data_IF_119610458078
#
_entry.id   IF_119610458078
#
_cell.length_a   1.000
_cell.length_b   1.000
_cell.length_c   1.000
_cell.angle_alpha   90.00
_cell.angle_beta   90.00
_cell.angle_gamma   90.00
#
_symmetry.space_group_name_H-M   'P 1'
#
loop_
_entity.id
_entity.type
_entity.pdbx_description
1 polymer ?
#
# COMPACT_ATOMS: atom_id res chain seq x y z
N UNK A 1 39.97 7.52 -49.29
CA UNK A 1 40.32 6.47 -48.56
C UNK A 1 40.67 6.51 -47.55
N UNK A 2 40.01 6.34 -46.10
CA UNK A 2 38.97 6.09 -45.49
C UNK A 2 38.60 7.35 -44.05
N UNK A 3 37.20 7.50 -44.65
CA UNK A 3 37.06 8.79 -42.87
C UNK A 3 36.56 7.55 -41.82
N UNK A 4 37.10 7.78 -40.77
CA UNK A 4 36.42 6.51 -39.71
C UNK A 4 35.86 6.67 -39.42
N UNK A 5 34.62 6.73 -39.46
CA UNK A 5 32.70 7.10 -39.09
C UNK A 5 32.61 6.64 -37.61
N UNK A 6 33.03 7.49 -35.85
CA UNK A 6 32.99 7.11 -35.27
C UNK A 6 31.67 6.06 -34.72
N UNK A 7 31.35 5.06 -34.51
CA UNK A 7 30.08 4.69 -34.41
C UNK A 7 29.66 5.58 -33.38
N UNK A 8 28.52 6.40 -33.08
CA UNK A 8 27.60 6.76 -32.43
C UNK A 8 26.99 5.74 -31.58
N UNK A 9 27.61 5.56 -30.32
CA UNK A 9 27.29 4.42 -28.76
C UNK A 9 25.78 5.47 -28.96
N UNK A 10 25.51 4.35 -29.71
CA UNK A 10 23.53 5.17 -29.07
C UNK A 10 23.68 4.17 -27.21
N UNK A 11 23.53 5.11 -26.58
CA UNK A 11 23.12 5.25 -25.47
C UNK A 11 21.82 5.24 -25.48
N UNK A 12 21.53 3.56 -25.21
CA UNK A 12 19.57 3.56 -24.35
C UNK A 12 19.96 3.64 -23.50
N UNK A 13 19.78 4.69 -22.41
CA UNK A 13 19.30 4.86 -21.54
C UNK A 13 17.99 4.38 -21.57
N UNK A 14 17.73 3.17 -21.11
CA UNK A 14 16.73 2.42 -20.67
C UNK A 14 16.57 2.79 -19.06
N UNK A 15 15.66 4.18 -19.32
CA UNK A 15 15.25 4.94 -17.72
C UNK A 15 14.73 3.52 -17.18
N UNK A 16 15.76 2.98 -16.25
CA UNK A 16 15.33 1.84 -15.10
C UNK A 16 13.90 2.99 -13.86
N UNK A 17 12.91 3.02 -15.24
CA UNK A 17 12.08 3.42 -14.16
C UNK A 17 11.78 2.18 -13.47
N UNK A 18 12.09 2.79 -11.65
CA UNK A 18 11.94 1.92 -10.91
C UNK A 18 10.46 1.17 -11.03
N UNK A 19 10.48 -0.15 -11.36
CA UNK A 19 8.69 -0.78 -11.25
C UNK A 19 8.16 -0.33 -10.21
N UNK A 20 7.37 0.70 -10.34
CA UNK A 20 6.79 0.73 -9.08
C UNK A 20 6.21 0.04 -8.06
N UNK A 21 6.24 -0.68 -7.38
CA UNK A 21 6.27 -2.08 -6.89
C UNK A 21 5.15 -2.28 -5.68
N UNK A 22 4.98 -0.88 -5.50
CA UNK A 22 4.09 -0.49 -4.14
C UNK A 22 3.04 0.31 -4.18
N UNK A 23 1.62 0.23 -4.06
CA UNK A 23 0.77 0.98 -3.83
C UNK A 23 0.78 2.02 -2.58
N UNK A 24 0.81 3.36 -2.49
CA UNK A 24 0.20 3.83 -1.37
C UNK A 24 -0.75 4.61 -1.51
N UNK A 25 -1.24 4.74 -0.39
CA UNK A 25 -3.13 5.30 -0.12
C UNK A 25 -2.88 5.52 1.41
N UNK A 26 -3.61 6.97 1.45
CA UNK A 26 -3.51 7.80 2.83
C UNK A 26 -5.34 7.98 2.46
N UNK A 27 -6.01 7.82 4.18
CA UNK A 27 -7.24 8.10 4.61
C UNK A 27 -7.19 8.82 5.70
N UNK A 28 -8.07 9.59 6.07
CA UNK A 28 -8.68 10.47 7.14
C UNK A 28 -9.87 9.92 7.85
N UNK A 29 -10.40 9.71 9.25
CA UNK A 29 -11.35 9.22 9.58
C UNK A 29 -12.55 10.80 9.98
N UNK A 30 -13.33 10.37 9.38
CA UNK A 30 -14.40 11.69 10.16
C UNK A 30 -14.28 11.86 11.58
N UNK A 31 -14.55 10.57 12.31
CA UNK A 31 -14.06 10.21 13.82
C UNK A 31 -13.10 9.54 14.12
N UNK A 32 -11.97 10.21 14.94
CA UNK A 32 -10.81 8.99 15.54
C UNK A 32 -11.44 8.11 16.08
N UNK A 33 -11.17 6.93 15.79
CA UNK A 33 -11.17 5.59 16.03
C UNK A 33 -10.26 4.92 17.46
N UNK A 34 -10.58 4.19 17.81
CA UNK A 34 -9.80 3.45 19.05
C UNK A 34 -8.82 2.27 18.10
N UNK A 35 -7.56 2.47 18.96
CA UNK A 35 -6.56 1.05 18.42
C UNK A 35 -7.20 -0.15 18.59
N UNK A 36 -7.33 -0.19 19.53
CA UNK A 36 -8.56 -1.72 19.59
C UNK A 36 -9.55 -1.63 18.44
N UNK A 37 -10.41 -0.83 18.05
CA UNK A 37 -11.59 -1.22 17.29
C UNK A 37 -10.58 -1.42 15.59
N UNK A 38 -9.85 -0.77 15.64
CA UNK A 38 -9.13 -0.57 14.37
C UNK A 38 -8.40 -2.43 14.19
N UNK A 39 -7.85 -3.11 15.19
CA UNK A 39 -7.02 -3.55 15.28
C UNK A 39 -8.11 -5.13 14.84
N UNK A 40 -9.26 -4.92 15.40
CA UNK A 40 -10.59 -5.83 15.54
C UNK A 40 -10.96 -5.85 14.44
N UNK A 41 -11.43 -5.11 13.51
CA UNK A 41 -11.68 -4.92 12.09
C UNK A 41 -10.91 -5.60 11.17
N UNK A 42 -9.11 -5.24 10.93
CA UNK A 42 -8.39 -5.22 10.27
C UNK A 42 -7.96 -7.16 10.67
N UNK A 43 -8.13 -7.50 11.35
CA UNK A 43 -7.84 -8.70 11.69
C UNK A 43 -9.04 -9.70 11.23
N UNK A 44 -10.57 -9.13 11.70
CA UNK A 44 -11.79 -10.20 10.93
C UNK A 44 -11.73 -9.96 9.60
N UNK A 45 -10.56 -9.35 9.02
CA UNK A 45 -10.93 -9.43 7.51
C UNK A 45 -10.33 -10.88 6.96
N UNK A 46 -11.14 -11.83 5.98
CA UNK A 46 -10.84 -12.84 5.32
C UNK A 46 -9.46 -12.51 4.41
N UNK A 47 -9.18 -11.34 4.33
CA UNK A 47 -7.98 -11.59 3.09
C UNK A 47 -7.24 -10.78 3.84
N UNK A 48 -6.78 -11.07 5.32
CA UNK A 48 -5.73 -10.09 6.18
C UNK A 48 -5.35 -11.74 6.58
N UNK A 49 -3.73 -11.60 6.99
CA UNK A 49 -3.11 -12.43 7.74
C UNK A 49 -2.24 -11.99 7.71
N UNK A 50 -1.24 -12.61 8.79
CA UNK A 50 0.36 -12.23 9.21
C UNK A 50 0.02 -10.89 10.17
N UNK A 51 -0.87 -10.50 11.26
CA UNK A 51 -1.18 -9.67 11.58
C UNK A 51 0.05 -9.12 13.12
N UNK A 52 0.89 -8.12 12.51
CA UNK A 52 1.42 -7.77 14.00
C UNK A 52 1.49 -6.00 13.70
N UNK A 53 1.64 -5.82 15.25
CA UNK A 53 1.78 -4.32 15.22
C UNK A 53 3.65 -4.08 15.96
N UNK A 54 4.29 -2.74 15.44
CA UNK A 54 5.17 -2.32 15.65
C UNK A 54 4.76 -0.55 15.94
N UNK A 55 4.76 -0.34 17.36
CA UNK A 55 4.38 0.88 17.75
C UNK A 55 2.78 2.01 17.19
N UNK A 56 3.04 2.60 16.27
CA UNK A 56 2.20 3.24 15.23
C UNK A 56 1.63 2.28 13.87
N UNK A 57 2.61 2.07 13.90
CA UNK A 57 2.60 0.54 12.81
C UNK A 57 2.25 -0.71 12.84
N UNK A 58 0.92 -1.20 11.76
CA UNK A 58 -0.04 -2.36 11.54
C UNK A 58 0.96 -2.76 9.93
N UNK A 59 1.54 -4.24 10.58
CA UNK A 59 2.34 -5.39 9.18
C UNK A 59 1.31 -6.37 9.23
N UNK A 60 0.55 -6.72 8.22
CA UNK A 60 0.24 -7.36 7.82
C UNK A 60 0.34 -8.22 5.96
N UNK A 61 -0.62 -9.14 5.99
CA UNK A 61 -0.78 -9.59 4.63
C UNK A 61 -1.94 -9.39 3.99
N UNK A 62 -2.25 -8.90 3.03
CA UNK A 62 -3.57 -8.51 2.05
C UNK A 62 -3.39 -9.34 0.70
N UNK A 63 -3.95 -10.22 1.13
CA UNK A 63 -4.07 -11.64 -0.30
C UNK A 63 -2.94 -11.65 -1.04
N UNK A 64 -1.53 -11.99 -0.13
CA UNK A 64 -0.10 -12.66 -0.65
C UNK A 64 0.63 -11.41 -0.33
N UNK A 65 0.04 -9.99 -0.52
CA UNK A 65 0.50 -8.43 -0.21
C UNK A 65 1.26 -8.39 0.55
N UNK A 66 2.54 -7.84 1.16
CA UNK A 66 2.98 -7.06 2.54
C UNK A 66 2.34 -6.05 2.20
N UNK A 67 2.15 -5.63 3.52
CA UNK A 67 1.35 -4.79 3.77
C UNK A 67 1.44 -3.64 5.14
N UNK A 68 1.77 -2.28 4.92
CA UNK A 68 2.60 -1.44 6.29
C UNK A 68 0.98 -0.72 6.08
N UNK A 69 0.57 -0.48 7.64
CA UNK A 69 -0.44 0.64 8.12
C UNK A 69 0.15 1.67 8.76
N UNK A 70 0.70 2.87 8.64
CA UNK A 70 0.93 4.19 9.59
C UNK A 70 -0.38 4.38 10.11
N UNK A 71 -0.51 4.04 11.29
CA UNK A 71 -1.93 4.82 11.52
C UNK A 71 -1.32 6.33 12.01
N UNK A 72 -2.00 7.31 12.04
CA UNK A 72 -2.13 8.78 12.53
C UNK A 72 -2.95 8.80 14.24
N UNK A 73 -2.57 9.87 14.64
CA UNK A 73 -2.90 9.93 15.77
C UNK A 73 -3.65 11.26 16.37
N UNK A 74 -4.37 11.35 17.35
CA UNK A 74 -4.62 12.92 17.43
C UNK A 74 -5.31 12.02 18.71
N UNK A 75 -4.92 12.94 19.34
CA UNK A 75 -5.63 13.28 21.22
C UNK A 75 -5.83 11.55 21.71
N UNK A 76 -4.84 10.62 21.33
CA UNK A 76 -4.72 9.09 22.34
C UNK A 76 -5.47 8.24 21.26
N UNK A 77 -6.50 8.65 20.37
CA UNK A 77 -7.00 7.96 19.10
C UNK A 77 -6.69 7.72 17.83
N UNK A 78 -6.97 7.27 16.66
CA UNK A 78 -6.49 7.11 15.67
C UNK A 78 -7.23 7.71 14.74
N UNK A 79 -6.96 9.16 13.64
CA UNK A 79 -7.46 9.38 12.98
C UNK A 79 -6.98 9.54 11.71
N UNK A 80 -6.73 8.52 11.20
CA UNK A 80 -6.69 8.37 10.16
C UNK A 80 -5.27 7.24 9.65
N UNK A 81 -5.26 7.17 8.61
CA UNK A 81 -3.55 5.78 8.57
C UNK A 81 -2.80 6.36 6.84
N UNK A 82 -1.98 6.37 6.70
CA UNK A 82 -0.99 6.03 5.38
C UNK A 82 -0.86 4.79 5.27
N UNK A 83 -1.32 3.90 4.30
CA UNK A 83 -0.96 2.43 3.79
C UNK A 83 -0.32 2.26 2.87
N UNK A 84 1.22 1.39 2.49
CA UNK A 84 1.95 0.88 1.69
C UNK A 84 1.79 -0.38 1.45
N UNK A 85 1.51 -1.02 0.34
CA UNK A 85 1.35 -2.43 -0.06
C UNK A 85 2.41 -2.66 -1.22
N UNK A 86 3.02 -3.75 -0.81
CA UNK A 86 3.98 -4.09 -1.62
C UNK A 86 3.63 -5.11 -2.18
N UNK A 87 3.84 -5.56 -3.65
CA UNK A 87 4.60 -6.82 -4.30
C UNK A 87 3.51 -7.00 -5.65
N UNK A 88 3.61 -5.67 -6.25
CA UNK A 88 2.94 -5.98 -7.86
C UNK A 88 5.09 -6.57 -8.51
N UNK A 89 4.44 -7.72 -9.14
CA UNK A 89 5.62 -8.44 -9.78
C UNK A 89 5.83 -7.90 -11.37
N UNK A 90 6.85 -8.39 -11.53
CA UNK A 90 7.30 -8.12 -12.68
C UNK A 90 6.15 -8.82 -14.05
N UNK A 91 5.74 -8.18 -14.77
CA UNK A 91 5.24 -8.36 -15.63
C UNK A 91 3.40 -8.25 -15.18
N UNK A 92 2.99 -8.02 -14.01
CA UNK A 92 1.56 -7.94 -13.22
C UNK A 92 1.25 -6.63 -14.31
N UNK A 93 -0.16 -5.96 -14.86
CA UNK A 93 -0.90 -5.53 -15.13
C UNK A 93 -0.60 -4.06 -14.33
N UNK A 94 -0.34 -2.79 -13.90
CA UNK A 94 -0.32 -2.10 -13.02
C UNK A 94 -1.41 -1.61 -12.93
N UNK A 95 -2.56 -1.53 -13.69
CA UNK A 95 -3.74 -0.78 -13.41
C UNK A 95 -4.54 -2.20 -12.71
N UNK A 96 -4.75 -3.33 -12.88
CA UNK A 96 -5.15 -4.35 -12.23
C UNK A 96 -4.81 -4.48 -10.57
N UNK A 97 -3.06 -4.30 -10.65
CA UNK A 97 -2.80 -4.38 -9.35
C UNK A 97 -3.69 -3.35 -8.41
N UNK A 98 -3.37 -1.98 -9.46
CA UNK A 98 -3.70 -0.75 -8.17
C UNK A 98 -5.70 -0.71 -8.08
N UNK A 99 -6.21 -1.39 -9.31
CA UNK A 99 -7.75 -1.55 -8.44
C UNK A 99 -7.67 -2.67 -7.70
N UNK A 100 -7.10 -3.71 -7.77
CA UNK A 100 -7.26 -4.85 -6.18
C UNK A 100 -7.22 -4.00 -5.02
N UNK A 101 -6.04 -3.35 -5.36
CA UNK A 101 -5.88 -2.33 -3.94
C UNK A 101 -6.88 -1.53 -3.26
N UNK A 102 -6.93 -1.08 -4.57
CA UNK A 102 -8.01 0.10 -4.14
C UNK A 102 -9.75 -0.73 -3.50
N UNK A 103 -9.75 -1.46 -4.26
CA UNK A 103 -11.34 -2.36 -3.68
C UNK A 103 -10.91 -2.97 -2.45
N UNK A 104 -9.84 -3.61 -2.21
CA UNK A 104 -9.62 -3.93 -0.68
C UNK A 104 -9.32 -2.60 0.55
N UNK A 105 -8.92 -1.71 0.22
CA UNK A 105 -8.79 -0.64 0.77
C UNK A 105 -10.18 -0.11 1.49
N UNK A 106 -10.76 -0.05 0.16
CA UNK A 106 -12.41 0.63 0.60
C UNK A 106 -12.92 -0.32 1.38
N UNK A 107 -13.64 -1.30 1.11
CA UNK A 107 -13.72 -2.38 2.22
C UNK A 107 -13.46 -2.50 3.10
N UNK A 108 -11.96 -2.34 3.58
CA UNK A 108 -11.07 -2.25 5.35
C UNK A 108 -11.96 -0.84 5.35
N UNK A 109 -11.89 0.33 5.11
CA UNK A 109 -12.30 1.80 5.33
C UNK A 109 -14.02 1.59 5.44
N UNK A 110 -14.49 1.08 4.91
CA UNK A 110 -16.12 1.42 5.08
C UNK A 110 -16.40 0.54 6.01
N UNK A 111 -15.69 -1.04 6.57
CA UNK A 111 -16.00 -1.93 7.78
C UNK A 111 -15.58 -0.81 8.86
N UNK A 112 -14.48 -0.63 9.11
CA UNK A 112 -14.12 0.75 10.02
C UNK A 112 -15.24 1.71 10.28
N UNK A 113 -15.55 2.48 9.10
CA UNK A 113 -16.56 3.32 9.68
C UNK A 113 -17.89 3.25 9.45
N UNK A 114 -18.21 1.89 9.65
CA UNK A 114 -19.25 0.85 10.09
C UNK A 114 -19.34 0.23 11.50
N UNK A 115 -18.67 0.16 11.72
CA UNK A 115 -17.75 -0.62 12.97
C UNK A 115 -17.19 0.04 14.26
N UNK A 116 -16.75 0.70 13.93
CA UNK A 116 -15.88 1.84 15.17
C UNK A 116 -16.73 3.29 14.91
N UNK A 117 -17.86 3.60 14.35
CA UNK A 117 -18.70 5.20 14.99
C UNK A 117 -20.11 4.67 15.42
#
# INVERSE_FOLDING_TARGET
MKKHLIPAVALLLTACQPENNMAGLDRVYVKPVTTQCLTDVITAQPFVADFSTDKDVFHFTLDGYETRMLNKKLDGKISGYAMTIDGMRRGDDPNAFYKKVREMETTIFTTITETCY
#
